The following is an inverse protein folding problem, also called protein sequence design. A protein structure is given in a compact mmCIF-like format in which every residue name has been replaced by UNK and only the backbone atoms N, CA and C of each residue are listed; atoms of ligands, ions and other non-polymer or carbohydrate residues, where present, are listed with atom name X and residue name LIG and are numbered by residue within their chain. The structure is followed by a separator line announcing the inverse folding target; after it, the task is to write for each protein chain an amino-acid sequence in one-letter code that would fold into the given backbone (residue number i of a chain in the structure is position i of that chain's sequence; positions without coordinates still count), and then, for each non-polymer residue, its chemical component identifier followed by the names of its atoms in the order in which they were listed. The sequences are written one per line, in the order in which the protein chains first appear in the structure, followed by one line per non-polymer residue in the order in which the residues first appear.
data_IF_228325931083
#
_entry.id   IF_228325931083
#
_cell.length_a   1.000
_cell.length_b   1.000
_cell.length_c   1.000
_cell.angle_alpha   90.00
_cell.angle_beta   90.00
_cell.angle_gamma   90.00
#
_symmetry.space_group_name_H-M   'P 1'
#
loop_
_entity.id
_entity.type
_entity.pdbx_description
1 polymer ?
#
# COMPACT_ATOMS: atom_id res chain seq x y z
N UNK A 1 12.53 18.84 -2.56
CA UNK A 1 11.37 19.27 -1.50
C UNK A 1 11.61 19.51 -0.26
N UNK A 2 11.65 20.91 0.37
CA UNK A 2 11.67 21.17 1.55
C UNK A 2 11.40 19.76 2.60
N UNK A 3 11.52 19.75 4.07
CA UNK A 3 10.97 18.87 4.80
C UNK A 3 10.02 19.04 5.57
N UNK A 4 9.39 20.27 5.32
CA UNK A 4 8.23 20.34 5.54
C UNK A 4 6.51 20.20 4.52
N UNK A 5 7.56 20.38 3.48
CA UNK A 5 6.69 20.01 2.25
C UNK A 5 6.21 18.49 2.50
N UNK A 6 7.50 17.61 2.52
CA UNK A 6 7.49 16.21 2.67
C UNK A 6 6.00 16.00 3.24
N UNK A 7 6.50 16.13 4.87
CA UNK A 7 5.57 15.94 5.65
C UNK A 7 4.08 16.13 5.18
N UNK A 8 3.79 17.25 4.73
CA UNK A 8 2.49 17.65 4.37
C UNK A 8 2.22 16.86 3.05
N UNK A 9 2.63 16.88 1.95
CA UNK A 9 2.35 16.40 0.95
C UNK A 9 2.60 15.38 0.18
N UNK A 10 3.19 14.26 1.28
CA UNK A 10 3.34 13.10 0.42
C UNK A 10 2.72 11.73 1.33
N UNK A 11 2.75 10.92 0.76
CA UNK A 11 1.96 9.32 1.62
C UNK A 11 3.18 8.24 1.17
N UNK A 12 2.85 7.83 2.82
CA UNK A 12 3.70 6.33 2.65
C UNK A 12 3.20 5.15 1.95
N UNK A 13 3.25 4.04 1.31
CA UNK A 13 2.23 3.10 1.25
C UNK A 13 3.10 1.96 2.43
N UNK A 14 2.26 1.71 2.87
CA UNK A 14 2.33 0.60 4.20
C UNK A 14 1.51 -0.84 3.47
N UNK A 15 2.44 -1.58 4.16
CA UNK A 15 2.30 -3.56 3.67
C UNK A 15 2.69 -3.48 2.30
N UNK A 16 3.58 -2.85 1.78
CA UNK A 16 4.21 -2.97 0.36
C UNK A 16 5.02 -3.83 0.94
N UNK A 17 4.66 -4.84 -0.35
CA UNK A 17 5.03 -6.34 -0.55
C UNK A 17 6.74 -5.58 -1.01
N UNK A 18 7.72 -6.32 0.03
CA UNK A 18 9.37 -6.06 -0.26
C UNK A 18 9.47 -6.75 -1.39
N UNK A 19 9.83 -5.70 -2.37
CA UNK A 19 10.12 -6.02 -3.85
C UNK A 19 11.24 -7.35 -3.26
N UNK A 20 11.00 -8.04 -4.06
CA UNK A 20 11.63 -9.48 -3.77
C UNK A 20 12.71 -9.31 -4.68
N UNK A 21 14.10 -8.56 -4.15
CA UNK A 21 15.36 -8.23 -4.80
C UNK A 21 15.64 -9.59 -5.14
N UNK A 22 15.37 -10.19 -6.00
CA UNK A 22 15.59 -11.49 -7.03
C UNK A 22 17.52 -11.22 -6.30
N UNK A 23 17.60 -11.89 -5.56
CA UNK A 23 19.34 -12.27 -4.80
C UNK A 23 19.75 -13.32 -5.74
N UNK A 24 20.07 -12.65 -7.28
CA UNK A 24 20.56 -13.57 -8.53
C UNK A 24 21.80 -14.21 -8.02
N UNK A 25 21.36 -15.34 -8.25
CA UNK A 25 22.13 -16.49 -8.34
C UNK A 25 23.74 -16.03 -8.03
N UNK A 26 24.21 -17.05 -7.22
CA UNK A 26 25.39 -17.61 -7.03
C UNK A 26 25.18 -19.02 -7.00
N UNK A 27 25.19 -19.84 -8.27
CA UNK A 27 25.64 -20.93 -8.63
C UNK A 27 27.06 -21.16 -7.78
N UNK A 28 27.70 -22.49 -7.51
CA UNK A 28 28.39 -23.04 -7.85
C UNK A 28 28.52 -23.89 -6.57
N UNK A 29 27.90 -25.48 -5.77
CA UNK A 29 28.79 -26.54 -6.10
C UNK A 29 29.47 -26.57 -4.94
N UNK A 30 29.63 -27.78 -4.30
CA UNK A 30 29.25 -29.48 -4.48
C UNK A 30 29.94 -30.15 -3.48
N UNK A 31 28.86 -31.35 -3.08
CA UNK A 31 29.42 -32.26 -2.45
C UNK A 31 29.84 -32.54 -0.95
N UNK A 32 28.76 -32.76 -0.31
CA UNK A 32 29.17 -34.62 0.71
C UNK A 32 28.14 -35.23 1.30
N UNK A 33 27.44 -36.55 1.07
CA UNK A 33 26.73 -37.32 1.51
C UNK A 33 26.86 -37.74 3.23
N UNK A 34 25.90 -37.57 4.18
CA UNK A 34 25.84 -38.95 4.82
C UNK A 34 24.73 -39.20 5.57
N UNK A 35 24.22 -40.45 5.95
CA UNK A 35 22.79 -41.24 5.92
C UNK A 35 22.65 -40.82 7.50
N UNK A 36 21.13 -40.74 7.71
CA UNK A 36 20.64 -40.96 9.45
C UNK A 36 18.78 -40.87 9.11
N UNK A 37 18.13 -41.92 9.21
CA UNK A 37 16.92 -41.41 9.09
C UNK A 37 15.82 -41.42 10.82
N UNK A 38 15.64 -40.48 10.71
CA UNK A 38 14.81 -40.02 12.10
C UNK A 38 13.57 -39.54 11.74
N UNK A 39 12.52 -40.03 12.41
CA UNK A 39 11.31 -39.97 11.84
C UNK A 39 10.60 -38.70 12.98
N UNK A 40 10.64 -37.42 11.98
CA UNK A 40 10.25 -36.08 13.15
C UNK A 40 8.58 -36.30 12.54
N UNK A 41 7.82 -36.22 13.05
CA UNK A 41 6.37 -36.14 12.43
C UNK A 41 5.77 -35.07 12.08
N UNK A 42 5.46 -35.46 10.44
CA UNK A 42 4.67 -34.55 9.63
C UNK A 42 4.08 -33.38 10.01
N UNK A 43 4.24 -32.53 11.02
CA UNK A 43 3.57 -31.70 11.24
C UNK A 43 2.63 -31.21 9.92
N UNK A 44 1.11 -31.18 10.06
CA UNK A 44 0.56 -30.45 8.34
C UNK A 44 0.80 -29.54 8.43
N UNK A 45 1.28 -28.84 7.30
CA UNK A 45 1.73 -27.44 6.92
C UNK A 45 0.07 -27.13 7.01
N UNK A 46 -0.79 -26.81 7.85
CA UNK A 46 -1.43 -25.63 7.16
C UNK A 46 -0.95 -24.98 7.15
N UNK A 47 -0.76 -24.69 6.00
CA UNK A 47 -0.31 -22.92 5.62
C UNK A 47 -1.58 -21.81 5.98
N UNK A 48 -1.29 -21.71 6.83
CA UNK A 48 -2.78 -20.31 7.24
C UNK A 48 -2.39 -19.97 5.88
N UNK A 49 -3.60 -19.32 5.29
CA UNK A 49 -3.72 -17.97 4.21
C UNK A 49 -2.32 -17.09 4.28
N UNK A 50 -1.47 -16.79 3.80
CA UNK A 50 -0.79 -15.46 3.82
C UNK A 50 -1.25 -14.36 3.98
N UNK A 51 -1.78 -13.92 5.43
CA UNK A 51 -3.05 -12.74 5.04
C UNK A 51 -2.10 -11.55 5.14
N UNK A 52 -1.61 -11.82 3.10
CA UNK A 52 -1.16 -9.88 3.28
C UNK A 52 -2.10 -8.85 3.13
N UNK A 53 -1.89 -8.14 3.98
CA UNK A 53 -3.11 -7.18 4.15
C UNK A 53 -3.20 -5.63 2.55
N UNK A 54 -4.31 -5.48 2.87
CA UNK A 54 -3.81 -4.49 1.06
C UNK A 54 -3.29 -3.28 1.06
N UNK A 55 -2.57 -2.91 0.41
CA UNK A 55 -2.22 -1.69 0.73
C UNK A 55 -2.69 -0.52 0.86
N UNK A 56 -2.26 0.40 2.11
CA UNK A 56 -2.95 1.91 2.19
C UNK A 56 -1.85 2.78 1.99
N UNK A 57 -2.02 3.90 1.95
CA UNK A 57 -1.69 5.22 1.83
C UNK A 57 -1.94 5.79 3.05
N UNK A 58 -0.69 6.28 4.02
CA UNK A 58 -0.78 7.14 4.85
C UNK A 58 -0.44 7.94 4.80
N UNK A 59 -0.65 9.13 5.19
CA UNK A 59 0.49 10.51 4.91
C UNK A 59 1.82 10.36 6.19
N UNK A 60 2.92 10.82 5.53
CA UNK A 60 3.83 10.99 6.27
C UNK A 60 3.72 11.34 7.71
N UNK A 61 3.55 12.68 8.27
CA UNK A 61 2.96 13.44 8.93
C UNK A 61 2.12 12.56 10.71
N UNK A 62 1.16 11.55 9.92
CA UNK A 62 0.63 10.69 11.13
C UNK A 62 1.02 9.58 11.61
N UNK A 63 2.50 9.03 10.54
CA UNK A 63 2.83 7.95 10.77
C UNK A 63 4.40 8.24 12.12
N UNK A 64 4.67 9.50 11.62
CA UNK A 64 5.52 10.00 12.79
C UNK A 64 5.14 10.58 13.94
N UNK A 65 4.23 11.40 13.78
CA UNK A 65 3.44 11.40 14.97
C UNK A 65 2.87 10.47 15.55
N UNK A 66 2.83 9.46 14.76
CA UNK A 66 2.69 7.91 16.08
C UNK A 66 1.45 7.97 16.62
N UNK A 67 0.16 8.21 16.52
CA UNK A 67 -0.53 8.37 17.33
C UNK A 67 -1.39 7.45 17.90
N UNK A 68 -2.11 6.69 18.91
CA UNK A 68 -2.53 5.52 19.02
C UNK A 68 -4.26 5.33 18.22
N UNK A 69 -4.49 6.61 17.56
CA UNK A 69 -5.18 6.42 16.59
C UNK A 69 -4.93 5.76 15.37
N UNK A 70 -3.72 6.31 14.75
CA UNK A 70 -2.98 5.65 13.10
C UNK A 70 -3.01 4.28 13.67
N UNK A 71 -2.56 3.69 14.53
CA UNK A 71 -2.55 2.02 15.13
C UNK A 71 -3.47 1.50 15.11
N UNK A 72 -4.86 2.09 15.36
CA UNK A 72 -6.46 1.91 15.84
C UNK A 72 -6.46 1.31 14.27
N UNK A 73 -6.22 2.67 13.54
CA UNK A 73 -6.87 2.41 12.19
C UNK A 73 -6.38 1.51 11.76
N UNK A 74 -4.86 1.03 11.32
CA UNK A 74 -4.45 0.36 10.84
C UNK A 74 -4.31 -0.68 11.08
N UNK A 75 -4.78 -1.40 12.21
CA UNK A 75 -5.21 -2.58 13.26
C UNK A 75 -6.55 -3.09 12.68
N UNK A 76 -7.76 -2.05 12.70
CA UNK A 76 -8.75 -2.38 11.72
C UNK A 76 -9.00 -2.54 10.16
N UNK A 77 -8.05 -2.07 9.65
CA UNK A 77 -7.79 -2.07 8.24
C UNK A 77 -7.32 -3.75 8.19
N UNK A 78 -6.14 -4.03 8.64
CA UNK A 78 -5.69 -5.27 8.55
C UNK A 78 -6.84 -6.49 8.66
N UNK A 79 -7.46 -6.18 10.26
CA UNK A 79 -8.67 -7.03 10.01
C UNK A 79 -9.70 -7.22 9.08
N UNK A 80 -9.82 -5.91 8.61
CA UNK A 80 -11.22 -5.81 7.70
C UNK A 80 -10.22 -6.41 6.30
N UNK A 81 -9.35 -6.28 5.57
CA UNK A 81 -8.50 -6.79 4.60
C UNK A 81 -7.52 -8.00 4.46
N UNK A 82 -7.01 -8.36 5.43
CA UNK A 82 -6.28 -9.55 5.50
C UNK A 82 -6.88 -10.78 5.46
N UNK A 83 -8.10 -10.90 6.44
CA UNK A 83 -9.13 -11.87 6.89
C UNK A 83 -10.55 -11.61 5.95
N UNK A 84 -10.90 -11.37 5.04
CA UNK A 84 -11.53 -11.30 4.52
C UNK A 84 -11.36 -12.66 3.32
N UNK A 85 -12.67 -13.59 3.67
CA UNK A 85 -12.67 -14.96 2.95
C UNK A 85 -12.52 -14.69 1.27
N UNK A 86 -11.60 -14.92 0.78
CA UNK A 86 -10.96 -14.85 -0.92
C UNK A 86 -12.87 -15.34 -1.36
N UNK A 87 -13.29 -14.31 -2.20
CA UNK A 87 -14.65 -14.64 -2.63
C UNK A 87 -14.40 -16.12 -3.19
N UNK A 88 -15.31 -17.36 -2.88
CA UNK A 88 -15.59 -18.50 -2.72
C UNK A 88 -16.54 -18.77 -4.27
N UNK A 89 -16.07 -18.04 -5.74
CA UNK A 89 -16.94 -18.62 -6.51
C UNK A 89 -17.66 -19.97 -6.89
N UNK A 90 -18.63 -19.66 -6.09
CA UNK A 90 -19.80 -20.95 -5.94
C UNK A 90 -20.95 -20.53 -5.29
N UNK A 91 -21.36 -19.83 -4.13
CA UNK A 91 -22.69 -19.92 -3.66
C UNK A 91 -23.42 -18.44 -3.33
N UNK A 92 -24.81 -18.56 -4.63
CA UNK A 92 -25.13 -17.80 -4.73
C UNK A 92 -26.79 -18.45 -3.56
N UNK A 93 -26.77 -17.46 -2.41
CA UNK A 93 -27.56 -17.37 -1.02
C UNK A 93 -26.57 -16.79 0.41
N UNK A 94 -27.15 -15.39 0.49
CA UNK A 94 -26.00 -15.35 1.67
C UNK A 94 -26.23 -13.75 1.57
N UNK A 95 -27.16 -13.04 1.64
CA UNK A 95 -27.14 -11.77 2.26
C UNK A 95 -26.00 -11.36 3.03
N UNK A 96 -25.13 -10.44 2.21
CA UNK A 96 -23.85 -9.48 2.57
C UNK A 96 -24.31 -8.60 4.02
N UNK A 97 -24.28 -8.39 4.86
CA UNK A 97 -24.61 -8.16 6.30
C UNK A 97 -23.10 -7.04 6.15
N UNK A 98 -23.01 -5.99 5.76
CA UNK A 98 -22.28 -5.13 6.41
C UNK A 98 -22.14 -4.76 7.64
N UNK A 99 -22.17 -5.49 8.84
CA UNK A 99 -22.40 -5.55 9.86
C UNK A 99 -21.81 -6.42 10.83
N UNK A 100 -21.05 -7.12 10.63
CA UNK A 100 -20.30 -8.00 11.70
C UNK A 100 -19.42 -7.47 12.83
N UNK A 101 -19.61 -7.45 13.93
CA UNK A 101 -18.57 -6.80 14.97
C UNK A 101 -17.83 -7.70 14.77
N UNK A 102 -16.67 -6.83 15.34
CA UNK A 102 -15.05 -7.60 16.17
C UNK A 102 -15.17 -8.85 17.15
N UNK A 103 -16.30 -9.75 17.44
CA UNK A 103 -16.67 -10.14 18.19
C UNK A 103 -16.86 -11.62 18.07
N UNK A 104 -15.70 -11.99 17.11
CA UNK A 104 -15.38 -13.40 16.71
C UNK A 104 -14.14 -13.83 16.15
N UNK A 105 -13.06 -12.56 16.08
CA UNK A 105 -11.51 -12.46 15.54
C UNK A 105 -10.92 -13.89 16.22
N UNK A 106 -10.56 -14.62 16.65
CA UNK A 106 -9.23 -15.64 17.14
C UNK A 106 -8.47 -14.06 17.53
N UNK A 107 -8.58 -14.66 19.22
CA UNK A 107 -7.28 -13.78 19.40
C UNK A 107 -5.87 -14.23 19.11
N UNK A 108 -5.51 -15.09 18.54
CA UNK A 108 -4.14 -15.04 18.05
C UNK A 108 -4.18 -14.41 16.77
N UNK A 109 -5.33 -14.26 15.74
CA UNK A 109 -5.60 -13.28 14.62
C UNK A 109 -5.14 -12.10 15.01
N UNK A 110 -5.73 -11.51 16.57
CA UNK A 110 -5.57 -10.23 16.58
C UNK A 110 -4.32 -9.87 16.71
N UNK A 111 -3.50 -10.63 17.39
CA UNK A 111 -1.89 -10.48 18.22
C UNK A 111 -1.46 -10.60 16.98
N UNK A 112 -1.43 -11.49 15.59
CA UNK A 112 -0.92 -11.53 14.62
C UNK A 112 -1.33 -9.78 13.58
N UNK A 113 -2.36 -9.74 13.55
CA UNK A 113 -2.38 -8.16 12.82
C UNK A 113 -1.64 -6.91 14.04
N UNK A 114 -1.71 -7.34 15.00
CA UNK A 114 -1.05 -5.97 15.89
C UNK A 114 0.45 -5.99 15.67
N UNK A 115 1.11 -7.29 15.71
CA UNK A 115 2.88 -7.31 15.56
C UNK A 115 2.84 -6.77 13.91
N UNK A 116 2.35 -7.45 12.95
CA UNK A 116 1.88 -6.78 11.73
C UNK A 116 2.09 -4.68 11.37
N UNK A 117 1.17 -4.46 12.65
CA UNK A 117 0.83 -2.88 12.50
C UNK A 117 2.15 -2.33 13.16
N UNK A 118 2.44 -3.10 14.51
CA UNK A 118 3.77 -2.22 15.40
C UNK A 118 4.91 -2.36 14.31
N UNK A 119 4.93 -3.68 13.39
CA UNK A 119 6.48 -3.73 12.67
C UNK A 119 6.47 -2.50 11.46
N UNK A 120 5.32 -2.47 10.38
CA UNK A 120 4.73 -1.17 9.62
C UNK A 120 4.93 0.18 10.71
N UNK A 121 4.69 0.52 11.74
CA UNK A 121 4.82 1.58 11.94
C UNK A 121 5.90 1.76 12.58
N UNK A 122 7.18 1.03 13.12
CA UNK A 122 8.56 0.84 13.22
C UNK A 122 9.20 1.17 12.18
N UNK A 123 9.45 0.61 11.22
CA UNK A 123 9.66 1.28 9.39
C UNK A 123 9.32 2.42 9.34
N UNK A 124 8.36 3.30 9.44
CA UNK A 124 7.59 4.55 8.95
C UNK A 124 8.60 5.54 10.15
N UNK A 125 8.76 5.07 11.33
CA UNK A 125 9.41 6.02 12.59
C UNK A 125 11.07 5.60 11.87
N UNK A 126 11.75 4.54 11.90
CA UNK A 126 13.08 4.73 11.52
C UNK A 126 13.48 5.56 10.25
N UNK A 127 12.11 5.20 8.78
CA UNK A 127 12.58 6.02 8.29
C UNK A 127 12.28 7.64 7.72
N UNK A 128 11.29 8.03 9.22
CA UNK A 128 11.04 9.71 9.74
C UNK A 128 12.32 9.92 10.25
N UNK A 129 13.23 9.35 11.08
CA UNK A 129 14.36 9.93 11.77
C UNK A 129 15.48 9.77 10.75
N UNK A 130 15.40 9.13 9.84
CA UNK A 130 16.66 9.23 9.04
C UNK A 130 16.60 10.21 7.84
N UNK A 131 15.30 10.70 7.62
CA UNK A 131 14.80 11.55 6.80
C UNK A 131 15.26 13.08 7.60
N UNK A 132 15.12 12.90 9.22
CA UNK A 132 15.14 14.12 10.08
C UNK A 132 16.57 14.24 9.69
N UNK A 133 17.53 13.28 9.88
CA UNK A 133 19.14 13.31 9.99
C UNK A 133 19.49 13.49 8.54
N UNK A 134 18.98 13.48 8.08
CA UNK A 134 19.36 13.92 6.10
C UNK A 134 19.34 15.33 6.23
N UNK A 135 18.23 15.81 6.63
CA UNK A 135 17.60 17.74 6.75
C UNK A 135 19.11 18.21 7.47
N UNK A 136 19.15 17.33 8.58
CA UNK A 136 20.23 17.91 9.71
C UNK A 136 21.59 18.29 8.75
N UNK A 137 22.00 16.82 8.47
CA UNK A 137 23.07 16.98 7.84
C UNK A 137 23.92 17.84 6.61
N UNK A 138 22.58 17.95 5.85
CA UNK A 138 22.88 18.99 4.38
C UNK A 138 21.81 20.16 4.87
N UNK A 139 21.58 20.84 6.29
CA UNK A 139 20.62 21.96 6.22
C UNK A 139 19.48 22.45 4.96
N UNK A 140 19.36 23.74 4.82
CA UNK A 140 18.62 23.54 3.55
C UNK A 140 18.57 22.73 2.56
N UNK A 141 19.48 22.03 2.03
CA UNK A 141 19.13 21.32 0.73
C UNK A 141 17.79 20.81 0.41
N UNK A 142 17.67 20.47 -0.58
CA UNK A 142 16.54 20.14 -1.06
C UNK A 142 16.61 18.79 -1.46
N UNK A 143 15.99 17.92 -1.01
CA UNK A 143 15.82 16.63 -1.12
C UNK A 143 14.82 16.20 -2.91
N UNK A 144 15.46 15.17 -3.71
CA UNK A 144 15.11 15.20 -5.04
C UNK A 144 14.53 13.62 -4.60
N UNK A 145 13.05 13.79 -5.25
CA UNK A 145 12.21 12.72 -5.17
C UNK A 145 13.11 11.38 -5.07
N UNK A 146 13.70 10.52 -6.55
CA UNK A 146 14.53 10.00 -6.21
C UNK A 146 15.05 9.51 -5.16
N UNK A 147 15.59 10.77 -3.92
CA UNK A 147 16.66 10.20 -3.13
C UNK A 147 15.49 9.74 -2.11
N UNK A 148 14.11 10.42 -1.82
CA UNK A 148 13.34 10.25 -1.37
C UNK A 148 12.68 8.96 -1.14
N UNK A 149 12.93 8.29 -2.21
CA UNK A 149 11.82 6.67 -2.96
C UNK A 149 13.10 5.91 -2.16
N UNK A 150 14.60 6.32 -2.41
CA UNK A 150 15.26 5.17 -2.09
C UNK A 150 15.45 5.55 -0.63
N UNK A 151 15.53 6.44 -0.10
CA UNK A 151 14.87 6.24 1.25
C UNK A 151 14.18 5.67 1.68
N UNK A 152 12.77 5.40 1.38
CA UNK A 152 11.81 5.02 1.88
C UNK A 152 11.93 3.02 1.70
N UNK A 153 12.67 3.49 0.38
CA UNK A 153 13.12 1.37 -0.15
C UNK A 153 13.81 0.83 0.97
N UNK A 154 14.71 1.77 1.10
CA UNK A 154 15.62 0.74 2.29
C UNK A 154 14.66 0.57 3.62
N UNK A 155 14.23 1.21 3.91
CA UNK A 155 13.15 0.84 5.04
C UNK A 155 11.63 -0.44 4.62
N UNK A 156 12.39 -0.67 3.22
CA UNK A 156 10.86 -1.30 2.55
C UNK A 156 9.48 -0.96 2.59
N UNK A 157 9.98 0.81 2.37
CA UNK A 157 8.23 1.33 2.61
C UNK A 157 8.44 1.90 1.17
N UNK A 158 7.43 2.03 0.43
CA UNK A 158 6.83 2.99 -1.06
C UNK A 158 6.41 4.01 -0.48
N UNK A 159 6.41 4.99 -1.51
CA UNK A 159 5.81 6.43 -1.81
C UNK A 159 4.96 6.31 -2.72
N UNK A 160 3.80 7.07 -1.89
CA UNK A 160 2.54 7.05 -3.10
C UNK A 160 3.13 8.10 -4.12
N UNK A 161 2.90 8.27 -5.53
CA UNK A 161 3.09 8.73 -6.48
C UNK A 161 2.72 10.03 -6.53
N UNK A 162 3.37 11.19 -7.08
CA UNK A 162 2.72 12.74 -7.04
C UNK A 162 2.07 12.67 -8.47
N UNK A 163 0.71 11.49 -8.51
CA UNK A 163 0.14 12.25 -9.75
C UNK A 163 -0.46 10.74 -10.27
N UNK A 164 -1.92 10.83 -9.77
CA UNK A 164 -3.04 9.70 -10.90
C UNK A 164 -2.82 9.84 -11.83
N UNK A 165 -1.87 10.48 -12.81
CA UNK A 165 -2.15 10.03 -14.01
C UNK A 165 -0.77 8.82 -14.44
N UNK A 166 -1.56 7.47 -14.39
CA UNK A 166 -0.92 6.48 -14.95
C UNK A 166 -1.33 6.66 -16.86
N UNK A 167 0.29 6.71 -16.90
CA UNK A 167 0.08 7.18 -18.25
C UNK A 167 0.32 5.31 -18.82
N UNK A 168 -1.13 4.44 -18.73
CA UNK A 168 -1.54 3.51 -19.52
C UNK A 168 -1.26 3.79 -20.63
N UNK A 169 -0.68 2.82 -21.38
CA UNK A 169 0.13 3.08 -22.68
C UNK A 169 -1.55 2.87 -23.30
N UNK A 170 -2.12 4.22 -24.04
CA UNK A 170 -2.92 4.32 -24.55
C UNK A 170 -2.61 3.38 -26.10
N UNK A 171 -3.02 2.34 -26.17
CA UNK A 171 -3.26 1.22 -27.23
C UNK A 171 -4.40 1.69 -27.94
N UNK A 172 -3.68 2.20 -29.25
CA UNK A 172 -4.34 2.98 -30.33
C UNK A 172 -5.68 2.42 -30.51
N UNK A 173 -6.84 2.66 -30.16
CA UNK A 173 -8.20 2.41 -30.59
C UNK A 173 -8.48 3.22 -31.62
N UNK A 174 -8.30 2.58 -33.26
CA UNK A 174 -8.72 3.24 -34.35
C UNK A 174 -10.09 2.87 -34.28
N UNK A 175 -10.60 4.14 -33.42
CA UNK A 175 -12.59 4.27 -33.67
C UNK A 175 -12.76 5.10 -35.18
N UNK A 176 -13.07 4.05 -36.22
CA UNK A 176 -13.82 4.34 -36.78
C UNK A 176 -14.62 5.38 -37.22
N UNK A 177 -15.14 5.71 -38.62
CA UNK A 177 -15.59 6.64 -39.06
C UNK A 177 -16.66 7.00 -38.33
N UNK A 178 -17.05 8.40 -38.01
CA UNK A 178 -18.44 8.63 -37.78
C UNK A 178 -18.62 10.20 -38.68
N UNK A 179 -19.59 9.61 -39.42
CA UNK A 179 -20.37 10.65 -40.30
C UNK A 179 -20.68 12.07 -39.16
N UNK A 180 -20.19 12.96 -40.29
CA UNK A 180 -20.59 14.98 -39.50
C UNK A 180 -22.27 14.88 -40.53
N UNK A 181 -23.10 14.56 -39.95
CA UNK A 181 -24.63 15.11 -39.95
C UNK A 181 -24.75 16.29 -39.06
N UNK A 182 -24.62 17.57 -39.41
CA UNK A 182 -25.06 18.73 -39.80
C UNK A 182 -26.62 18.43 -38.87
N UNK A 183 -26.66 19.19 -37.75
CA UNK A 183 -28.18 19.39 -37.02
C UNK A 183 -27.67 21.44 -36.52
N UNK A 184 -27.64 22.31 -37.11
CA UNK A 184 -27.71 23.50 -36.69
C UNK A 184 -28.91 23.37 -35.81
N UNK A 185 -28.55 24.18 -34.66
CA UNK A 185 -29.71 24.88 -34.16
C UNK A 185 -29.28 25.93 -33.30
N UNK A 186 -29.27 27.07 -33.49
CA UNK A 186 -29.02 28.63 -32.59
C UNK A 186 -30.09 28.56 -31.83
N UNK A 187 -29.92 28.91 -30.31
CA UNK A 187 -30.86 29.31 -29.19
C UNK A 187 -29.54 30.46 -28.66
N UNK A 188 -30.01 31.61 -28.60
CA UNK A 188 -29.42 32.69 -28.13
C UNK A 188 -29.97 32.35 -26.86
N UNK A 189 -29.53 33.18 -25.42
CA UNK A 189 -29.71 33.29 -24.09
C UNK A 189 -29.16 34.92 -23.69
N UNK A 190 -29.78 36.01 -23.66
CA UNK A 190 -29.39 36.92 -22.81
C UNK A 190 -29.57 37.02 -21.68
N UNK A 191 -28.41 37.72 -21.13
CA UNK A 191 -27.51 38.20 -19.72
C UNK A 191 -28.86 39.43 -19.26
N UNK A 192 -29.16 38.64 -17.91
CA UNK A 192 -29.98 39.51 -16.78
C UNK A 192 -28.56 39.98 -15.90
N UNK A 193 -28.23 41.19 -16.00
CA UNK A 193 -27.27 41.97 -14.63
C UNK A 193 -28.12 42.32 -13.82
N UNK A 194 -28.19 41.32 -12.09
CA UNK A 194 -28.97 42.17 -11.17
C UNK A 194 -27.65 42.14 -10.61
N UNK A 195 -27.98 43.73 -10.14
CA UNK A 195 -27.47 44.75 -8.68
C UNK A 195 -28.21 44.54 -7.67
N UNK A 196 -27.60 44.11 -6.57
CA UNK A 196 -28.44 45.07 -5.40
C UNK A 196 -27.39 45.03 -4.30
#
# INVERSE_FOLDING_TARGET
MDYLDILSSRSLLLFARPNKVTRSKSISDSLSSDDSPDSTPSSPNAQLPDPTPALIAMPIQSLIEGSSDSVYFLLTHVLATAFQPAPQAGSPGGDSFFGGGLGGTPKEVVGEAELLVWKEMDRAKMFGRELGQWFRGHGNSRISEGELERMASKWGLELEPLGGVTDAPMKGSQRSDIDLESFGSTHSIPCAVVRA
#
